data_IF_425041486781
#
_entry.id   IF_425041486781
#
_cell.length_a   1.000
_cell.length_b   1.000
_cell.length_c   1.000
_cell.angle_alpha   90.00
_cell.angle_beta   90.00
_cell.angle_gamma   90.00
#
_symmetry.space_group_name_H-M   'P 1'
#
loop_
_entity.id
_entity.type
_entity.pdbx_description
1 polymer ?
#
# COMPACT_ATOMS: atom_id res chain seq x y z
N UNK A 1 31.46 -4.79 8.39
CA UNK A 1 29.66 -5.84 7.92
C UNK A 1 28.81 -5.35 7.48
N UNK A 2 28.08 -5.63 6.27
CA UNK A 2 26.67 -4.65 5.91
C UNK A 2 25.67 -4.74 6.35
N UNK A 3 25.23 -5.60 7.80
CA UNK A 3 24.31 -5.50 8.61
C UNK A 3 24.06 -4.11 9.23
N UNK A 4 25.38 -4.18 10.16
CA UNK A 4 25.74 -2.65 10.85
C UNK A 4 25.80 -1.42 10.14
N UNK A 5 26.12 -1.37 8.54
CA UNK A 5 26.02 -0.58 8.28
C UNK A 5 24.61 0.26 7.66
N UNK A 6 23.66 -1.05 7.69
CA UNK A 6 22.51 -0.69 7.34
C UNK A 6 21.52 -0.12 8.43
N UNK A 7 22.15 -0.62 9.48
CA UNK A 7 21.37 -0.12 10.81
C UNK A 7 22.22 1.36 11.57
N UNK A 8 22.88 1.54 10.31
CA UNK A 8 23.28 3.30 10.69
C UNK A 8 22.67 3.99 9.64
N UNK A 9 21.80 3.24 8.69
CA UNK A 9 21.19 4.48 7.76
C UNK A 9 19.81 4.06 8.06
N UNK A 10 18.81 5.13 8.51
CA UNK A 10 17.14 5.45 8.24
C UNK A 10 16.65 4.57 7.45
N UNK A 11 15.72 4.09 7.01
CA UNK A 11 15.10 3.46 6.13
C UNK A 11 14.28 3.78 5.49
N UNK A 12 14.63 5.34 5.22
CA UNK A 12 13.97 5.97 4.47
C UNK A 12 13.95 6.01 3.13
N UNK A 13 15.18 4.85 2.03
CA UNK A 13 15.31 5.04 0.84
C UNK A 13 14.46 3.95 0.60
N UNK A 14 13.49 3.65 0.93
CA UNK A 14 12.35 2.59 0.52
C UNK A 14 11.06 3.43 0.58
N UNK A 15 10.75 4.00 1.23
CA UNK A 15 9.66 4.59 1.60
C UNK A 15 8.52 5.54 0.31
N UNK A 16 9.45 5.46 -0.74
CA UNK A 16 8.88 6.05 -2.16
C UNK A 16 8.31 5.12 -2.85
N UNK A 17 9.11 3.82 -2.61
CA UNK A 17 9.15 2.28 -3.02
C UNK A 17 7.82 1.82 -2.51
N UNK A 18 7.47 1.42 -1.26
CA UNK A 18 6.95 1.19 -0.61
C UNK A 18 5.67 2.21 -0.56
N UNK A 19 5.20 2.75 -0.99
CA UNK A 19 3.80 3.93 -1.14
C UNK A 19 3.28 4.07 -1.92
N UNK A 20 4.14 3.84 -3.75
CA UNK A 20 4.06 3.87 -4.75
C UNK A 20 4.07 2.00 -5.44
N UNK A 21 4.18 1.65 -4.40
CA UNK A 21 4.43 -0.31 -5.16
C UNK A 21 5.31 0.01 -6.68
N UNK A 22 6.36 0.32 -6.49
CA UNK A 22 7.56 0.59 -7.37
C UNK A 22 7.05 0.64 -8.77
N UNK A 23 5.91 1.37 -8.66
CA UNK A 23 5.13 1.57 -9.98
C UNK A 23 5.87 2.72 -11.12
N UNK A 24 6.64 3.52 -10.23
CA UNK A 24 7.12 4.44 -10.86
C UNK A 24 8.63 4.16 -11.35
N UNK A 25 9.07 3.10 -10.72
CA UNK A 25 10.65 2.49 -11.08
C UNK A 25 11.07 1.58 -12.06
N UNK A 26 9.36 0.77 -12.15
CA UNK A 26 9.49 0.02 -13.20
C UNK A 26 8.35 -0.06 -14.43
N UNK A 27 8.99 -0.65 -15.68
CA UNK A 27 7.74 -1.06 -16.33
C UNK A 27 6.34 -1.31 -16.28
N UNK A 28 5.44 -1.38 -16.69
CA UNK A 28 3.76 -1.41 -16.36
C UNK A 28 4.05 -2.81 -16.23
N UNK A 29 4.16 -4.06 -17.47
CA UNK A 29 4.33 -5.26 -17.36
C UNK A 29 5.00 -5.92 -15.75
N UNK A 30 6.17 -5.32 -15.34
CA UNK A 30 7.02 -5.68 -14.41
C UNK A 30 6.39 -5.00 -12.80
N UNK A 31 5.85 -4.08 -13.14
CA UNK A 31 5.36 -3.72 -11.46
C UNK A 31 3.92 -4.36 -11.88
N UNK A 32 3.08 -4.50 -12.61
CA UNK A 32 1.74 -5.31 -12.73
C UNK A 32 2.12 -6.64 -11.82
N UNK A 33 3.12 -7.27 -11.94
CA UNK A 33 3.67 -9.08 -10.91
C UNK A 33 3.40 -8.69 -9.74
N UNK A 34 4.27 -7.48 -9.28
CA UNK A 34 4.06 -6.62 -7.90
C UNK A 34 2.60 -6.27 -7.67
N UNK A 35 2.02 -5.77 -7.85
CA UNK A 35 0.38 -5.51 -7.61
C UNK A 35 -0.29 -6.44 -7.42
N UNK A 36 -0.15 -8.06 -8.38
CA UNK A 36 -0.84 -8.99 -8.73
C UNK A 36 -0.74 -9.81 -7.23
N UNK A 37 0.82 -9.17 -7.04
CA UNK A 37 1.20 -10.69 -5.51
C UNK A 37 0.66 -9.61 -4.28
N UNK A 38 0.63 -8.19 -4.19
CA UNK A 38 0.22 -7.30 -3.00
C UNK A 38 -1.26 -7.24 -2.95
N UNK A 39 -2.19 -7.58 -4.16
CA UNK A 39 -3.65 -7.78 -3.90
C UNK A 39 -3.62 -8.73 -3.24
N UNK A 40 -2.97 -10.03 -3.60
CA UNK A 40 -3.05 -11.44 -3.23
C UNK A 40 -2.57 -11.94 -2.07
N UNK A 41 -1.93 -10.76 -1.14
CA UNK A 41 -1.42 -11.13 0.09
C UNK A 41 -1.70 -10.11 0.86
N UNK A 42 -1.11 -10.16 2.71
CA UNK A 42 -0.50 -9.63 3.67
C UNK A 42 -0.46 -8.03 2.98
N UNK A 43 -1.04 -7.08 3.87
CA UNK A 43 -1.20 -5.83 3.30
C UNK A 43 0.62 -5.47 3.79
N UNK A 44 1.58 -5.64 4.36
CA UNK A 44 2.99 -5.82 4.71
C UNK A 44 3.46 -6.46 3.59
N UNK A 45 3.28 -7.07 2.36
CA UNK A 45 4.15 -7.76 1.35
C UNK A 45 4.85 -6.64 0.63
N UNK A 46 4.47 -5.96 0.34
CA UNK A 46 5.68 -4.50 -0.45
C UNK A 46 6.58 -4.74 0.64
N UNK A 47 6.22 -4.56 1.99
CA UNK A 47 7.79 -4.64 2.83
C UNK A 47 8.93 -5.79 2.60
N UNK A 48 8.28 -7.02 1.92
CA UNK A 48 8.93 -8.01 1.99
C UNK A 48 9.36 -7.99 0.63
N UNK A 49 8.98 -7.83 -0.38
CA UNK A 49 9.45 -7.14 -1.25
C UNK A 49 10.80 -6.72 -1.42
N UNK A 50 10.28 -5.10 -1.00
CA UNK A 50 11.67 -4.42 -0.89
C UNK A 50 12.84 -4.88 0.05
N UNK A 51 12.57 -6.00 0.91
CA UNK A 51 13.77 -6.40 1.60
C UNK A 51 14.49 -7.77 0.57
N UNK A 52 13.49 -8.00 -0.28
CA UNK A 52 14.21 -9.27 -1.20
C UNK A 52 14.58 -8.22 -2.23
N UNK A 53 14.34 -7.44 -2.97
CA UNK A 53 14.91 -6.37 -3.70
C UNK A 53 16.38 -6.17 -3.08
N UNK A 54 16.25 -5.20 -1.89
CA UNK A 54 17.61 -5.01 -1.30
C UNK A 54 18.89 -7.39 -1.04
N UNK A 55 18.16 -7.60 -0.84
CA UNK A 55 18.84 -9.25 -0.36
C UNK A 55 18.98 -9.35 -2.01
N UNK A 56 18.21 -9.13 -3.18
CA UNK A 56 18.97 -9.81 -4.49
C UNK A 56 20.04 -9.17 -4.92
N UNK A 57 20.70 -7.60 -4.28
CA UNK A 57 21.47 -6.82 -4.87
C UNK A 57 23.01 -6.80 -3.69
N UNK A 58 22.99 -7.88 -2.46
CA UNK A 58 23.61 -7.99 -1.44
C UNK A 58 25.19 -8.18 -2.32
N UNK A 59 25.79 -8.29 -2.86
CA UNK A 59 26.92 -8.65 -3.66
C UNK A 59 27.44 -7.36 -3.54
N UNK A 60 26.27 -6.33 -5.18
CA UNK A 60 26.82 -5.09 -5.32
C UNK A 60 26.71 -4.17 -4.23
N UNK A 61 26.03 -3.95 -3.31
CA UNK A 61 25.87 -3.44 -2.01
C UNK A 61 27.16 -3.19 -1.10
N UNK A 62 27.53 -4.92 -0.85
CA UNK A 62 28.32 -4.78 -0.31
C UNK A 62 29.92 -4.35 -0.86
N UNK A 63 30.00 -4.45 -2.11
CA UNK A 63 31.37 -3.43 -2.78
C UNK A 63 31.28 -2.56 -2.80
N UNK A 64 30.36 -1.99 -3.34
CA UNK A 64 29.66 -0.28 -3.15
C UNK A 64 30.22 0.13 -1.71
N UNK A 65 29.75 -0.47 -0.22
CA UNK A 65 30.08 -0.14 0.72
C UNK A 65 31.59 -0.39 1.08
N UNK A 66 32.79 -1.04 0.16
CA UNK A 66 33.90 -1.35 0.78
C UNK A 66 34.40 -0.18 -0.28
N UNK A 67 33.97 0.27 -1.73
CA UNK A 67 34.43 1.10 -2.52
C UNK A 67 34.14 2.54 -1.51
N UNK A 68 33.10 3.01 -1.10
CA UNK A 68 32.44 4.60 -0.64
C UNK A 68 33.04 4.31 0.88
N UNK A 69 33.84 3.47 1.37
CA UNK A 69 34.67 3.39 3.00
C UNK A 69 32.96 3.35 3.98
N UNK A 70 31.76 2.79 3.23
CA UNK A 70 30.94 2.74 4.29
C UNK A 70 30.31 4.33 3.88
N UNK A 71 30.43 4.88 2.91
CA UNK A 71 29.33 6.65 3.26
C UNK A 71 27.81 5.94 3.13
N UNK A 72 27.23 6.55 4.46
CA UNK A 72 25.85 6.14 4.49
C UNK A 72 25.19 6.71 3.18
N UNK A 73 24.98 8.12 2.51
CA UNK A 73 24.74 8.95 1.43
C UNK A 73 25.01 7.62 0.24
N UNK A 74 25.44 7.68 -0.04
CA UNK A 74 26.17 6.68 -1.37
C UNK A 74 25.20 5.37 -1.58
N UNK A 75 25.32 4.73 0.17
CA UNK A 75 24.45 3.52 0.23
C UNK A 75 22.71 3.84 -0.16
N UNK A 76 22.80 4.85 0.69
CA UNK A 76 21.01 5.25 0.48
C UNK A 76 20.73 5.43 -0.60
N UNK A 77 21.68 6.26 -1.71
CA UNK A 77 20.89 6.23 -3.06
C UNK A 77 21.28 5.29 -4.18
N UNK A 78 22.19 4.49 -3.53
CA UNK A 78 21.71 3.13 -3.97
C UNK A 78 20.50 2.05 -3.76
N UNK A 79 20.18 2.09 -2.54
CA UNK A 79 19.17 1.62 -2.22
C UNK A 79 17.73 2.03 -2.68
N UNK A 80 17.86 3.47 -2.68
CA UNK A 80 16.92 4.03 -3.08
C UNK A 80 16.27 3.91 -4.32
N UNK A 81 17.38 3.11 -5.45
CA UNK A 81 16.99 3.14 -6.93
C UNK A 81 17.24 1.28 -7.56
N UNK A 82 15.62 1.45 -8.11
CA UNK A 82 15.59 -0.02 -8.40
C UNK A 82 16.01 -0.86 -9.98
N UNK A 83 17.13 -1.29 -9.91
CA UNK A 83 17.71 -1.66 -11.32
C UNK A 83 16.86 -1.64 -12.25
N UNK A 84 16.60 -1.77 -13.45
CA UNK A 84 15.92 -2.12 -14.51
C UNK A 84 16.07 -3.63 -14.83
N UNK A 85 16.94 -3.94 -14.91
CA UNK A 85 17.19 -5.57 -15.30
C UNK A 85 16.79 -6.52 -13.89
N UNK A 86 15.88 -6.07 -13.03
CA UNK A 86 15.77 -6.77 -11.87
C UNK A 86 15.17 -8.29 -12.14
N UNK A 87 15.84 -9.07 -11.75
CA UNK A 87 14.69 -10.63 -11.65
C UNK A 87 13.52 -10.20 -11.00
N UNK A 88 12.83 -10.07 -11.25
CA UNK A 88 11.45 -9.86 -10.81
C UNK A 88 10.30 -11.02 -10.09
N UNK A 89 10.38 -12.39 -10.89
CA UNK A 89 10.43 -13.43 -10.43
C UNK A 89 10.93 -13.85 -9.30
N UNK A 90 12.35 -14.17 -9.25
CA UNK A 90 13.47 -13.86 -8.49
C UNK A 90 13.15 -13.57 -6.67
N UNK A 91 13.05 -12.27 -7.21
CA UNK A 91 12.10 -11.03 -6.33
C UNK A 91 11.10 -11.61 -5.35
N UNK A 92 10.12 -11.70 -6.11
CA UNK A 92 8.50 -12.28 -5.73
C UNK A 92 8.83 -13.71 -5.03
N UNK A 93 9.30 -14.89 -5.62
CA UNK A 93 9.79 -16.09 -4.81
C UNK A 93 10.75 -15.78 -3.60
N UNK A 94 11.78 -14.80 -3.29
CA UNK A 94 12.49 -14.39 -2.41
C UNK A 94 11.55 -13.37 -0.95
N UNK A 95 10.79 -12.62 -1.65
CA UNK A 95 9.62 -12.15 -0.93
C UNK A 95 8.62 -13.16 -0.12
N UNK A 96 8.33 -14.13 -1.19
CA UNK A 96 7.01 -15.01 -0.29
C UNK A 96 7.86 -15.64 0.66
N UNK A 97 9.21 -16.47 0.26
CA UNK A 97 9.79 -17.07 1.57
C UNK A 97 10.15 -16.15 2.55
N UNK A 98 10.57 -15.18 2.24
CA UNK A 98 10.73 -14.09 3.59
C UNK A 98 9.22 -14.26 4.34
N UNK A 99 8.53 -13.55 3.91
CA UNK A 99 6.97 -13.82 4.80
C UNK A 99 6.49 -15.16 5.43
N UNK A 100 6.88 -16.33 5.14
CA UNK A 100 6.91 -17.74 5.11
C UNK A 100 7.86 -17.41 6.17
N UNK A 101 8.64 -17.07 6.32
CA UNK A 101 10.52 -17.70 7.46
C UNK A 101 9.85 -16.33 8.55
N UNK A 102 9.46 -15.28 8.37
CA UNK A 102 9.16 -14.55 9.35
C UNK A 102 7.60 -13.51 9.08
N UNK A 103 6.86 -14.52 9.84
CA UNK A 103 5.41 -13.95 9.22
C UNK A 103 5.13 -11.97 9.88
N UNK A 104 4.19 -11.60 9.63
CA UNK A 104 3.83 -10.61 9.91
C UNK A 104 3.65 -10.29 11.34
N UNK A 105 3.51 -10.96 12.41
CA UNK A 105 3.34 -10.84 13.35
C UNK A 105 4.48 -10.71 14.34
N UNK A 106 5.31 -11.67 13.61
CA UNK A 106 7.02 -11.95 14.05
C UNK A 106 7.29 -10.73 13.80
N UNK A 107 7.60 -9.72 12.58
CA UNK A 107 7.67 -8.54 12.30
C UNK A 107 7.64 -7.52 12.87
N UNK A 108 6.47 -7.45 13.49
CA UNK A 108 5.85 -6.35 14.37
C UNK A 108 6.42 -6.74 15.54
N UNK A 109 6.58 -8.00 16.41
CA UNK A 109 7.59 -8.19 17.67
C UNK A 109 9.11 -7.58 17.35
N UNK A 110 9.68 -8.03 16.49
CA UNK A 110 11.08 -7.48 16.29
C UNK A 110 11.01 -5.90 16.08
N UNK A 111 10.01 -5.53 15.51
CA UNK A 111 10.38 -3.88 15.50
C UNK A 111 10.02 -2.91 16.83
N UNK A 112 9.72 -3.91 17.56
CA UNK A 112 10.01 -3.64 19.13
C UNK A 112 8.62 -3.22 19.60
N UNK A 113 7.46 -3.63 19.02
CA UNK A 113 5.75 -3.50 19.85
C UNK A 113 5.21 -4.93 20.04
N UNK A 114 4.68 -5.05 21.24
CA UNK A 114 3.87 -6.68 21.19
C UNK A 114 2.27 -5.39 20.76
N UNK A 115 2.27 -5.86 19.44
CA UNK A 115 1.10 -5.46 18.51
C UNK A 115 1.67 -3.44 17.91
N UNK A 116 2.60 -3.84 17.07
CA UNK A 116 3.09 -2.28 16.88
C UNK A 116 1.93 -1.82 16.43
N UNK A 117 1.10 -2.53 15.42
CA UNK A 117 -0.25 -2.00 14.66
C UNK A 117 -1.36 -2.60 15.43
N UNK A 118 -2.54 -1.66 15.37
CA UNK A 118 -3.67 -2.00 16.44
C UNK A 118 -4.24 -3.54 15.75
N UNK A 119 -5.08 -4.39 16.73
CA UNK A 119 -5.83 -5.55 16.46
C UNK A 119 -6.66 -5.04 15.24
N UNK A 120 -7.05 -4.24 15.18
CA UNK A 120 -8.46 -3.77 13.77
C UNK A 120 -7.71 -3.71 12.82
N UNK A 121 -6.04 -3.58 12.91
CA UNK A 121 -5.53 -3.15 11.63
C UNK A 121 -5.68 -4.20 10.45
N UNK A 122 -5.70 -3.92 8.81
CA UNK A 122 -5.68 -4.52 7.81
C UNK A 122 -4.85 -5.62 7.87
N UNK A 123 -3.59 -5.40 8.21
CA UNK A 123 -2.23 -6.39 8.23
C UNK A 123 -2.65 -7.24 9.86
N UNK A 124 -3.27 -7.12 10.78
CA UNK A 124 -3.77 -7.95 11.59
C UNK A 124 -5.05 -9.02 11.64
N UNK A 125 -5.77 -8.70 10.31
CA UNK A 125 -7.26 -8.97 10.17
C UNK A 125 -7.40 -9.54 8.62
N UNK A 126 -5.97 -9.50 8.02
CA UNK A 126 -5.99 -10.57 6.75
C UNK A 126 -5.92 -11.89 6.59
N UNK A 127 -5.80 -12.98 7.70
CA UNK A 127 -6.25 -13.96 7.70
C UNK A 127 -7.69 -14.11 8.32
N UNK A 128 -8.17 -13.44 9.20
CA UNK A 128 -9.17 -12.99 9.79
C UNK A 128 -10.48 -12.98 9.39
N UNK A 129 -11.10 -13.88 8.53
CA UNK A 129 -12.04 -13.55 7.29
C UNK A 129 -13.48 -13.26 8.32
N UNK A 130 -13.40 -13.66 9.22
CA UNK A 130 -14.64 -12.97 10.08
C UNK A 130 -14.49 -11.50 10.83
N UNK A 131 -13.52 -11.45 11.90
CA UNK A 131 -13.14 -10.26 12.53
C UNK A 131 -13.46 -8.97 10.96
N UNK A 132 -11.80 -9.38 9.71
CA UNK A 132 -12.62 -8.47 8.63
C UNK A 132 -14.04 -8.21 8.19
N UNK A 133 -14.78 -9.27 8.07
CA UNK A 133 -16.17 -9.33 7.70
C UNK A 133 -16.98 -8.03 9.18
N UNK A 134 -16.81 -8.49 10.14
CA UNK A 134 -17.59 -7.51 10.98
C UNK A 134 -16.91 -6.30 10.87
N UNK A 135 -15.70 -6.16 10.89
CA UNK A 135 -15.53 -4.35 11.49
C UNK A 135 -15.98 -3.72 10.09
N UNK A 136 -15.61 -4.41 9.06
CA UNK A 136 -16.45 -3.66 7.46
C UNK A 136 -17.91 -3.40 7.36
N UNK A 137 -18.53 -4.40 8.05
CA UNK A 137 -19.84 -4.48 7.84
C UNK A 137 -20.05 -3.26 9.11
N UNK A 138 -19.75 -3.24 10.10
CA UNK A 138 -20.17 -1.78 11.17
C UNK A 138 -19.56 -0.52 10.45
N UNK A 139 -18.13 -0.66 9.65
CA UNK A 139 -18.07 0.96 9.09
C UNK A 139 -19.22 0.99 7.79
N UNK A 140 -19.26 -0.01 7.61
CA UNK A 140 -20.43 0.48 5.77
C UNK A 140 -21.32 0.90 6.16
N UNK A 141 -21.94 0.34 7.55
CA UNK A 141 -23.56 0.21 8.01
C UNK A 141 -23.47 1.72 8.38
N UNK A 142 -22.25 2.09 9.19
CA UNK A 142 -22.07 3.28 9.86
C UNK A 142 -22.22 4.60 8.51
N UNK A 143 -21.43 4.24 7.27
CA UNK A 143 -21.77 4.78 6.16
C UNK A 143 -22.49 5.05 5.64
N UNK A 144 -23.52 3.86 5.45
CA UNK A 144 -24.90 3.92 4.97
C UNK A 144 -25.76 4.81 5.73
N UNK A 145 -25.60 4.89 7.17
CA UNK A 145 -26.60 5.61 8.05
C UNK A 145 -25.82 6.87 7.61
N UNK A 146 -24.90 7.82 7.52
CA UNK A 146 -24.40 8.86 7.06
C UNK A 146 -25.02 9.20 5.77
N UNK A 147 -25.03 8.39 4.69
CA UNK A 147 -25.57 8.53 3.44
C UNK A 147 -27.37 8.76 3.38
N UNK A 148 -27.68 7.83 4.26
CA UNK A 148 -28.89 8.50 4.59
C UNK A 148 -29.40 9.28 5.48
N UNK A 149 -28.53 9.76 6.53
CA UNK A 149 -29.18 11.12 6.98
C UNK A 149 -29.06 11.89 6.15
N UNK A 150 -27.77 11.87 4.92
CA UNK A 150 -27.73 13.08 4.09
C UNK A 150 -28.68 13.03 3.22
N UNK A 151 -29.16 11.61 2.33
CA UNK A 151 -30.26 11.46 1.80
C UNK A 151 -31.51 12.26 1.74
N UNK A 152 -31.66 12.04 3.73
CA UNK A 152 -32.82 12.48 4.52
C UNK A 152 -33.04 13.78 4.33
N UNK A 153 -31.65 15.12 4.13
CA UNK A 153 -31.71 16.18 4.17
C UNK A 153 -31.57 16.68 2.76
N UNK A 154 -31.36 15.60 1.71
CA UNK A 154 -31.70 16.57 0.46
C UNK A 154 -33.32 15.90 -0.13
N UNK A 155 -33.48 15.02 0.36
CA UNK A 155 -35.19 14.37 -0.07
C UNK A 155 -36.65 15.55 0.89
N UNK A 156 -35.81 16.21 1.93
CA UNK A 156 -37.16 17.29 1.80
C UNK A 156 -36.67 17.97 1.05
N UNK A 157 -36.21 18.25 -0.28
CA UNK A 157 -35.95 18.72 -1.68
C UNK A 157 -36.27 18.33 -2.98
N UNK A 158 -36.41 16.64 -3.44
CA UNK A 158 -36.91 16.21 -4.07
C UNK A 158 -37.10 14.49 -3.92
N UNK A 159 -38.24 13.99 -4.93
CA UNK A 159 -38.50 12.65 -5.09
C UNK A 159 -38.09 12.32 -6.24
N UNK A 160 -37.80 10.89 -6.04
CA UNK A 160 -38.03 9.65 -7.20
C UNK A 160 -36.64 9.13 -8.09
N UNK A 161 -36.07 7.88 -7.69
CA UNK A 161 -36.34 7.25 -8.92
C UNK A 161 -35.36 5.67 -7.73
N UNK A 162 -36.40 4.82 -7.71
CA UNK A 162 -36.60 3.42 -7.08
C UNK A 162 -36.59 2.44 -8.57
N UNK A 163 -35.07 1.77 -8.19
CA UNK A 163 -34.86 0.61 -9.10
C UNK A 163 -33.94 0.10 -9.66
N UNK A 164 -32.53 0.53 -9.30
CA UNK A 164 -31.19 0.39 -9.73
C UNK A 164 -30.11 -0.25 -8.65
N UNK A 165 -30.74 0.06 -7.39
CA UNK A 165 -29.94 -0.24 -6.34
C UNK A 165 -29.77 -1.45 -5.83
N UNK A 166 -30.75 -2.16 -6.09
CA UNK A 166 -31.18 -3.87 -5.82
C UNK A 166 -30.75 -4.67 -6.05
N UNK A 167 -30.67 -4.75 -7.31
CA UNK A 167 -29.54 -5.44 -8.16
C UNK A 167 -27.70 -5.50 -8.08
N UNK A 168 -27.40 -4.13 -8.17
CA UNK A 168 -26.19 -4.25 -7.09
C UNK A 168 -25.27 -4.89 -6.12
N UNK A 169 -26.45 -4.86 -5.10
CA UNK A 169 -26.49 -5.14 -3.97
C UNK A 169 -26.55 -6.77 -4.14
N UNK A 170 -27.13 -7.60 -4.51
CA UNK A 170 -27.17 -9.11 -5.01
C UNK A 170 -26.02 -9.42 -5.99
N UNK A 171 -25.59 -8.34 -6.30
CA UNK A 171 -23.58 -9.05 -7.41
C UNK A 171 -22.95 -9.16 -6.47
N UNK A 172 -22.93 -8.46 -5.59
CA UNK A 172 -21.81 -7.88 -4.43
C UNK A 172 -21.62 -9.30 -3.13
N UNK A 173 -23.17 -10.31 -3.29
CA UNK A 173 -22.97 -11.31 -1.95
C UNK A 173 -22.76 -12.40 -2.69
N UNK A 174 -22.57 -12.39 -3.85
CA UNK A 174 -22.31 -13.86 -4.77
C UNK A 174 -19.97 -13.93 -4.57
N UNK A 175 -19.44 -13.18 -4.28
CA UNK A 175 -18.08 -13.50 -4.12
C UNK A 175 -17.61 -12.64 -3.18
N UNK A 176 -18.39 -12.33 -2.11
CA UNK A 176 -18.15 -11.24 -0.77
C UNK A 176 -16.58 -11.24 -0.24
N UNK A 177 -15.48 -12.28 -0.09
CA UNK A 177 -14.47 -12.27 0.18
C UNK A 177 -13.35 -11.51 -0.79
N UNK A 178 -13.61 -12.04 -1.95
CA UNK A 178 -12.68 -11.09 -3.40
C UNK A 178 -12.46 -9.60 -3.18
N UNK A 179 -14.79 -9.42 -3.07
CA UNK A 179 -14.85 -8.15 -2.89
C UNK A 179 -14.06 -7.00 -1.71
N UNK A 180 -14.23 -7.96 -0.46
CA UNK A 180 -13.76 -7.25 0.66
C UNK A 180 -12.25 -7.00 0.76
N UNK A 181 -11.43 -7.93 -0.23
CA UNK A 181 -10.28 -7.86 -0.57
C UNK A 181 -9.76 -6.36 -1.61
N UNK A 182 -10.69 -6.75 -2.40
CA UNK A 182 -10.51 -5.68 -3.51
C UNK A 182 -10.41 -4.01 -2.81
N UNK A 183 -11.47 -4.53 -2.25
CA UNK A 183 -12.21 -2.98 -1.34
C UNK A 183 -11.22 -2.32 -0.56
N UNK A 184 -10.64 -3.11 0.22
CA UNK A 184 -9.49 -2.60 1.39
C UNK A 184 -8.45 -2.26 0.18
N UNK A 185 -7.93 -3.09 -0.49
CA UNK A 185 -7.06 -2.39 -1.34
C UNK A 185 -7.40 -1.19 -2.13
N UNK A 186 -8.92 -0.79 -2.21
CA UNK A 186 -9.06 0.12 -3.32
C UNK A 186 -9.12 1.44 -1.76
N UNK A 187 -9.32 1.27 -0.97
CA UNK A 187 -9.46 2.50 0.05
C UNK A 187 -7.95 2.96 0.20
N UNK A 188 -7.01 2.10 0.12
CA UNK A 188 -5.33 1.90 0.45
C UNK A 188 -4.91 3.14 -1.27
N UNK A 189 -5.39 3.40 -2.37
CA UNK A 189 -4.85 3.09 -3.19
C UNK A 189 -6.03 5.36 -3.50
N UNK A 190 -7.39 5.06 -3.18
CA UNK A 190 -8.17 5.70 -3.29
C UNK A 190 -7.87 6.79 -2.19
N UNK A 191 -7.65 6.37 -0.88
CA UNK A 191 -7.14 7.50 0.31
C UNK A 191 -6.14 8.44 -0.04
N UNK A 192 -4.79 7.55 -1.28
CA UNK A 192 -3.79 8.27 -1.62
C UNK A 192 -3.85 9.27 -2.75
N UNK A 193 -4.92 8.65 -4.06
CA UNK A 193 -5.46 9.81 -5.03
C UNK A 193 -6.15 10.92 -4.09
N UNK A 194 -6.85 10.72 -3.38
CA UNK A 194 -7.90 12.26 -2.94
C UNK A 194 -6.95 12.82 -2.07
N UNK A 195 -5.88 12.03 -1.45
CA UNK A 195 -4.88 13.43 -0.25
C UNK A 195 -4.41 14.02 -2.13
N UNK A 196 -3.20 13.32 -2.87
CA UNK A 196 -3.04 14.44 -3.74
C UNK A 196 -4.29 15.01 -4.64
N UNK A 197 -4.84 14.78 -4.84
CA UNK A 197 -6.19 15.30 -4.89
C UNK A 197 -6.25 16.78 -4.39
N UNK A 198 -6.56 16.51 -3.15
CA UNK A 198 -7.08 17.56 -2.22
C UNK A 198 -5.68 18.46 -2.13
N UNK A 199 -4.50 18.00 -1.78
CA UNK A 199 -3.19 18.47 -1.57
C UNK A 199 -2.95 19.32 -3.28
N UNK A 200 -3.22 19.24 -4.52
CA UNK A 200 -3.20 19.89 -5.47
C UNK A 200 -4.32 21.11 -5.52
N UNK A 201 -5.65 20.77 -5.25
CA UNK A 201 -6.98 21.92 -5.03
C UNK A 201 -5.98 22.74 -3.90
N UNK A 202 -5.45 22.05 -2.91
CA UNK A 202 -5.41 23.54 -1.93
C UNK A 202 -4.35 24.28 -2.11
N UNK A 203 -3.36 23.52 -3.25
CA UNK A 203 -1.90 24.81 -3.48
C UNK A 203 -2.42 25.24 -4.47
N UNK A 204 -3.28 25.27 -5.60
CA UNK A 204 -4.20 25.69 -6.64
C UNK A 204 -5.07 27.01 -5.83
N UNK A 205 -5.53 26.85 -4.90
CA UNK A 205 -6.38 27.96 -3.92
C UNK A 205 -5.72 28.64 -3.25
N UNK A 206 -4.21 28.55 -2.63
CA UNK A 206 -3.26 29.65 -2.13
C UNK A 206 -2.10 30.49 -3.53
N UNK A 207 -2.03 29.89 -4.36
CA UNK A 207 -1.29 30.92 -5.73
C UNK A 207 -1.81 30.07 -6.91
N UNK A 208 -2.18 31.33 -7.40
CA UNK A 208 -2.95 31.82 -8.66
C UNK A 208 -1.96 31.00 -9.68
N UNK A 209 -0.63 31.00 -9.56
CA UNK A 209 0.36 30.74 -10.46
C UNK A 209 0.74 29.32 -10.96
N UNK A 210 0.19 28.60 -10.25
CA UNK A 210 -0.03 27.06 -10.40
C UNK A 210 -1.37 26.03 -10.49
N UNK A 211 -2.39 26.91 -11.57
CA UNK A 211 -3.52 26.51 -12.11
C UNK A 211 -3.62 25.59 -13.19
N UNK A 212 -2.18 25.57 -14.18
CA UNK A 212 -2.32 24.37 -15.12
C UNK A 212 -2.05 22.85 -14.38
N UNK A 213 -1.61 22.96 -12.85
CA UNK A 213 -1.53 21.36 -12.47
C UNK A 213 -3.03 20.80 -12.13
N UNK A 214 -4.14 21.75 -12.18
CA UNK A 214 -5.40 21.19 -12.22
C UNK A 214 -5.83 20.20 -13.77
N UNK A 215 -5.03 20.65 -14.61
CA UNK A 215 -5.69 20.40 -16.18
C UNK A 215 -4.72 19.00 -16.21
N UNK A 216 -3.73 18.56 -15.68
CA UNK A 216 -3.14 17.34 -15.79
C UNK A 216 -3.34 16.27 -14.50
N UNK A 217 -4.43 16.74 -13.89
CA UNK A 217 -4.88 15.11 -13.10
C UNK A 217 -6.75 15.16 -13.92
#
# INVERSE_FOLDING_TARGET
PLPTLLSSIPPFFCISQLITWTTHDLPATQSARFIDLFLAHNPLMPLYVAASIVASRKEELLKLAEETDGDPAMLHNALAKIPRDLNIEGVVRGAVRLFEEVPPAEVQRLAGGEKALSSASCVNTWDDDEMGEKIWLEDVEERIKILETDADAETNGKVDAGGKGESRIKVMKGNRVGWVRAARQAVLVGAVAAATTAVVVYISATDPQWSWLLASV
#
